data_IF_583919456022
#
_entry.id   IF_583919456022
#
_cell.length_a   1.000
_cell.length_b   1.000
_cell.length_c   1.000
_cell.angle_alpha   90.00
_cell.angle_beta   90.00
_cell.angle_gamma   90.00
#
_symmetry.space_group_name_H-M   'P 1'
#
loop_
_entity.id
_entity.type
_entity.pdbx_description
1 polymer ?
#
# COMPACT_ATOMS: atom_id res chain seq x y z
N UNK A 1 -24.41 -3.48 -5.57
CA UNK A 1 -23.71 -2.46 -6.11
C UNK A 1 -22.66 -2.65 -4.96
N UNK A 2 -21.55 -2.76 -4.77
CA UNK A 2 -20.59 -2.39 -3.63
C UNK A 2 -19.02 -2.39 -4.05
N UNK A 3 -18.18 -1.71 -5.23
CA UNK A 3 -17.27 -1.53 -5.46
C UNK A 3 -16.40 -0.32 -4.66
N UNK A 4 -16.90 0.69 -3.54
CA UNK A 4 -15.83 1.54 -3.14
C UNK A 4 -14.98 1.25 -2.02
N UNK A 5 -15.44 0.71 -1.43
CA UNK A 5 -15.11 0.24 -0.16
C UNK A 5 -13.33 -0.16 0.20
N UNK A 6 -13.21 -1.27 -1.07
CA UNK A 6 -12.14 -1.64 -1.26
C UNK A 6 -10.66 -1.13 -1.32
N UNK A 7 -11.13 0.02 -2.14
CA UNK A 7 -10.13 1.02 -2.12
C UNK A 7 -9.16 1.58 -0.93
N UNK A 8 -9.75 1.91 0.26
CA UNK A 8 -9.51 2.54 0.97
C UNK A 8 -7.75 1.88 2.29
N UNK A 9 -7.80 0.51 1.81
CA UNK A 9 -6.64 -0.46 2.17
C UNK A 9 -5.83 -0.55 0.96
N UNK A 10 -5.43 -0.14 0.11
CA UNK A 10 -4.49 -0.31 -0.71
C UNK A 10 -3.19 0.80 -0.62
N UNK A 11 -2.12 0.20 -0.48
CA UNK A 11 -0.47 0.71 0.04
C UNK A 11 0.10 1.22 -1.71
N UNK A 12 -0.10 2.71 -1.13
CA UNK A 12 0.67 2.96 -2.53
C UNK A 12 2.52 2.10 -2.24
N UNK A 13 2.80 2.08 -3.49
CA UNK A 13 3.67 0.80 -4.37
C UNK A 13 4.97 1.24 -3.51
N UNK A 14 5.80 2.56 -3.26
CA UNK A 14 6.45 2.78 -2.66
C UNK A 14 6.39 2.19 -1.10
N UNK A 15 5.49 2.29 -0.25
CA UNK A 15 5.68 1.52 0.79
C UNK A 15 5.27 -0.50 0.67
N UNK A 16 4.90 -0.95 -0.53
CA UNK A 16 4.57 -2.08 -0.77
C UNK A 16 5.92 -2.58 -0.35
N UNK A 17 6.82 -2.46 -0.42
CA UNK A 17 8.08 -3.00 -0.48
C UNK A 17 9.36 -1.97 -0.57
N UNK A 18 10.50 -2.48 -0.05
CA UNK A 18 11.90 -2.03 -0.46
C UNK A 18 12.12 -1.43 -1.44
N UNK A 19 11.73 -0.29 -2.30
CA UNK A 19 11.59 0.66 -3.01
C UNK A 19 13.28 1.43 -3.19
N UNK A 20 14.25 1.51 -4.06
CA UNK A 20 15.39 2.20 -4.31
C UNK A 20 15.12 2.72 -5.51
N UNK A 21 15.86 4.00 -5.83
CA UNK A 21 16.50 4.73 -6.89
C UNK A 21 17.51 4.83 -7.20
N UNK A 22 18.37 4.49 -8.71
CA UNK A 22 20.00 4.84 -8.91
C UNK A 22 19.68 6.16 -10.16
N UNK A 23 20.88 6.47 -10.49
CA UNK A 23 20.76 7.28 -11.33
C UNK A 23 21.79 6.79 -12.47
N UNK A 24 20.82 6.74 -13.37
CA UNK A 24 21.28 5.72 -14.40
C UNK A 24 23.05 5.96 -14.60
N UNK A 25 23.80 4.90 -15.38
CA UNK A 25 24.51 5.27 -15.94
C UNK A 25 25.16 6.53 -16.83
N UNK A 26 25.89 6.84 -17.32
CA UNK A 26 26.42 8.38 -17.87
C UNK A 26 25.79 8.44 -19.14
N UNK A 27 26.03 6.88 -20.03
CA UNK A 27 25.21 6.52 -21.49
C UNK A 27 24.06 6.61 -21.85
N UNK A 28 23.19 6.64 -20.90
CA UNK A 28 21.89 6.25 -20.17
C UNK A 28 20.88 7.22 -20.18
N UNK A 29 21.82 8.47 -19.36
CA UNK A 29 21.00 9.64 -18.68
C UNK A 29 20.19 10.39 -19.62
N UNK A 30 20.26 10.48 -21.04
CA UNK A 30 19.57 11.45 -21.87
C UNK A 30 18.05 10.19 -22.39
N UNK A 31 17.96 8.69 -22.08
CA UNK A 31 17.00 7.81 -22.66
C UNK A 31 16.67 7.57 -21.31
N UNK A 32 16.76 7.49 -20.11
CA UNK A 32 16.27 7.49 -18.63
C UNK A 32 16.46 8.14 -17.50
N UNK A 33 15.50 8.62 -17.03
CA UNK A 33 15.24 9.67 -15.89
C UNK A 33 16.21 8.79 -14.44
N UNK A 34 15.63 7.86 -13.99
CA UNK A 34 15.71 6.98 -12.80
C UNK A 34 15.99 5.57 -13.49
N UNK A 35 16.73 4.82 -12.71
CA UNK A 35 16.80 3.38 -12.46
C UNK A 35 16.25 3.15 -11.00
N UNK A 36 15.59 2.33 -10.85
CA UNK A 36 15.23 1.02 -9.61
C UNK A 36 14.95 0.14 -9.31
N UNK A 37 14.86 -0.31 -8.20
CA UNK A 37 14.30 -1.68 -7.87
C UNK A 37 13.26 -1.49 -6.81
N UNK A 38 12.46 -2.68 -7.01
CA UNK A 38 11.19 -2.48 -5.79
C UNK A 38 10.96 -3.82 -5.38
N UNK A 39 12.10 -4.66 -4.18
CA UNK A 39 11.61 -6.00 -3.68
C UNK A 39 10.17 -5.84 -2.52
N UNK A 40 9.24 -6.32 -3.44
CA UNK A 40 8.32 -6.57 -2.43
C UNK A 40 8.43 -7.25 -1.48
N UNK A 41 7.56 -6.74 -0.20
CA UNK A 41 6.99 -7.36 0.60
C UNK A 41 7.09 -8.85 1.10
N UNK A 42 7.90 -9.60 1.71
CA UNK A 42 7.28 -11.13 2.24
C UNK A 42 5.72 -11.02 3.07
N UNK A 43 4.47 -11.49 3.01
CA UNK A 43 3.41 -11.50 3.60
C UNK A 43 2.16 -12.01 2.67
N UNK A 44 0.77 -11.13 2.84
CA UNK A 44 -0.25 -11.77 2.43
C UNK A 44 -0.30 -10.93 1.56
N UNK A 45 -0.97 -10.88 0.34
CA UNK A 45 -0.96 -9.91 -0.69
C UNK A 45 -1.57 -8.54 -0.72
N UNK A 46 -1.14 -7.77 -0.44
CA UNK A 46 -1.16 -6.17 -0.54
C UNK A 46 -1.90 -5.69 -1.34
N UNK A 47 -3.14 -5.43 -1.32
CA UNK A 47 -3.48 -4.39 -2.78
C UNK A 47 -1.95 -2.98 -2.86
N UNK A 48 -1.79 -3.39 -3.56
CA UNK A 48 -0.74 -2.01 -4.32
C UNK A 48 -1.07 -1.36 -5.60
N UNK A 49 -1.17 0.16 -5.35
CA UNK A 49 -1.71 1.31 -5.85
C UNK A 49 -0.33 1.40 -6.80
N UNK A 50 -0.31 1.59 -7.83
CA UNK A 50 0.86 1.86 -8.99
C UNK A 50 -0.07 3.45 -9.46
N UNK A 51 0.53 4.58 -8.72
CA UNK A 51 -0.33 5.73 -9.11
C UNK A 51 0.41 6.59 -10.10
N UNK A 52 -0.89 7.24 -11.03
CA UNK A 52 0.14 7.82 -12.55
C UNK A 52 1.27 9.24 -11.97
N UNK A 53 1.76 8.97 -12.96
CA UNK A 53 3.18 9.99 -12.55
C UNK A 53 3.43 10.64 -13.98
N UNK A 54 3.14 10.29 -15.03
CA UNK A 54 3.33 10.74 -17.00
C UNK A 54 5.03 10.23 -17.12
N UNK A 55 5.05 9.07 -16.49
CA UNK A 55 6.54 8.59 -16.94
C UNK A 55 5.96 6.95 -17.66
N UNK A 56 6.84 6.49 -18.23
CA UNK A 56 6.80 5.09 -18.58
C UNK A 56 8.25 4.40 -18.25
N UNK A 57 7.69 3.41 -18.12
CA UNK A 57 8.86 2.37 -17.73
C UNK A 57 9.46 0.97 -18.36
N UNK A 58 10.49 0.78 -18.40
CA UNK A 58 11.10 -0.46 -18.86
C UNK A 58 11.10 -1.30 -17.72
N UNK A 59 10.69 -2.77 -17.01
CA UNK A 59 10.92 -3.56 -16.09
C UNK A 59 11.22 -4.91 -16.79
N UNK A 60 11.91 -5.38 -15.92
CA UNK A 60 12.32 -6.95 -15.47
C UNK A 60 11.60 -7.19 -14.22
N UNK A 61 10.52 -8.46 -14.27
CA UNK A 61 9.55 -8.83 -13.58
C UNK A 61 9.55 -10.59 -13.98
N UNK A 62 9.25 -11.16 -12.78
CA UNK A 62 9.41 -12.74 -13.04
C UNK A 62 9.82 -13.64 -14.22
N UNK A 63 11.03 -12.74 -14.55
CA UNK A 63 11.47 -13.44 -15.82
C UNK A 63 11.99 -13.05 -16.92
N UNK A 64 10.85 -11.70 -16.95
CA UNK A 64 10.46 -11.35 -18.26
C UNK A 64 10.57 -9.85 -18.58
N UNK A 65 11.05 -9.23 -19.73
CA UNK A 65 11.07 -8.18 -19.64
C UNK A 65 9.29 -7.51 -20.01
N UNK A 66 9.19 -6.08 -19.75
CA UNK A 66 8.27 -6.10 -20.16
C UNK A 66 7.89 -4.35 -19.78
N UNK A 67 7.39 -3.43 -21.00
CA UNK A 67 7.06 -1.84 -20.72
C UNK A 67 5.48 -1.77 -20.13
N UNK A 68 5.63 -0.46 -18.82
CA UNK A 68 4.82 -0.33 -17.85
C UNK A 68 4.54 1.02 -18.91
N UNK A 69 3.62 0.96 -19.67
CA UNK A 69 3.17 2.80 -20.06
C UNK A 69 2.24 3.20 -18.94
N UNK A 70 2.00 4.81 -19.34
CA UNK A 70 1.86 5.36 -18.62
C UNK A 70 0.13 5.01 -18.44
N UNK A 71 0.03 5.44 -16.70
CA UNK A 71 -1.51 5.60 -15.99
C UNK A 71 -1.93 7.02 -16.44
N UNK A 72 -3.68 6.67 -16.41
CA UNK A 72 -4.17 7.70 -16.39
C UNK A 72 -5.05 8.20 -14.55
N UNK A 73 -4.77 6.50 -14.12
CA UNK A 73 -5.77 6.10 -12.90
C UNK A 73 -5.09 5.23 -12.33
N UNK A 74 -5.13 5.13 -11.01
CA UNK A 74 -4.24 4.32 -10.37
C UNK A 74 -4.66 2.72 -11.09
N UNK A 75 -3.03 2.02 -11.07
CA UNK A 75 -3.18 0.26 -11.58
C UNK A 75 -2.63 0.04 -10.21
N UNK A 76 -3.54 -1.39 -10.17
CA UNK A 76 -3.85 -2.32 -8.63
C UNK A 76 -3.27 -3.52 -9.39
N UNK A 77 -1.34 -3.79 -9.67
CA UNK A 77 -1.25 -4.91 -10.19
C UNK A 77 -1.23 -6.16 -9.32
N UNK A 78 -1.74 -7.34 -9.96
CA UNK A 78 -1.37 -8.63 -8.81
C UNK A 78 -0.19 -8.73 -8.84
N UNK A 79 0.61 -8.92 -8.09
CA UNK A 79 1.91 -8.93 -7.63
C UNK A 79 2.31 -10.31 -6.44
N UNK A 80 2.69 -11.17 -6.90
CA UNK A 80 3.64 -12.06 -6.36
C UNK A 80 4.01 -11.47 -4.35
N UNK A 81 4.06 -12.26 -3.79
CA UNK A 81 4.82 -11.29 -2.21
C UNK A 81 6.23 -11.86 -2.64
N UNK A 82 7.30 -11.60 -2.30
CA UNK A 82 8.86 -11.74 -2.51
C UNK A 82 8.95 -11.32 -4.17
N UNK A 83 8.33 -11.17 -4.65
CA UNK A 83 8.65 -10.16 -6.28
C UNK A 83 9.77 -9.56 -6.40
N UNK A 84 10.63 -9.51 -6.71
CA UNK A 84 11.79 -8.18 -6.90
C UNK A 84 11.83 -7.65 -8.37
N UNK A 85 10.77 -6.52 -8.18
CA UNK A 85 10.74 -5.84 -10.12
C UNK A 85 12.27 -4.67 -9.95
N UNK A 86 12.95 -4.78 -11.18
CA UNK A 86 14.14 -3.55 -11.79
C UNK A 86 13.17 -2.85 -12.53
N UNK A 87 13.53 -2.33 -12.68
CA UNK A 87 13.10 -0.84 -13.35
C UNK A 87 13.94 0.37 -14.02
N UNK A 88 13.71 0.96 -15.33
CA UNK A 88 14.17 2.28 -15.91
C UNK A 88 13.28 2.37 -16.29
N UNK A 89 12.86 3.89 -15.74
CA UNK A 89 12.29 4.67 -16.26
C UNK A 89 12.63 5.63 -17.25
N UNK A 90 12.24 5.81 -18.35
CA UNK A 90 12.33 6.49 -19.50
C UNK A 90 12.29 7.71 -19.21
N UNK A 91 13.22 9.13 -19.36
CA UNK A 91 13.43 10.16 -19.49
C UNK A 91 12.12 10.75 -20.57
N UNK A 92 11.24 12.08 -20.59
CA UNK A 92 10.12 12.50 -21.00
C UNK A 92 10.79 12.29 -22.51
N UNK A 93 9.74 12.13 -23.43
CA UNK A 93 10.41 12.03 -25.06
C UNK A 93 11.33 10.66 -25.74
N UNK A 94 11.93 9.68 -24.71
CA UNK A 94 12.38 8.37 -25.03
C UNK A 94 12.27 7.06 -25.25
N UNK A 95 10.99 7.37 -24.80
CA UNK A 95 10.05 6.11 -24.46
C UNK A 95 9.87 5.18 -25.86
N UNK A 96 9.15 6.26 -26.39
CA UNK A 96 8.78 6.38 -28.27
C UNK A 96 9.63 5.50 -29.24
N UNK A 97 11.11 6.41 -29.13
CA UNK A 97 11.95 6.15 -29.95
C UNK A 97 12.77 5.01 -29.36
N UNK A 98 12.32 4.10 -28.68
CA UNK A 98 12.82 3.16 -28.11
C UNK A 98 11.83 1.96 -28.39
N UNK A 99 10.60 1.96 -28.02
CA UNK A 99 9.67 0.65 -28.23
C UNK A 99 8.76 0.98 -30.10
N UNK A 100 9.42 2.12 -30.83
CA UNK A 100 8.60 2.29 -32.22
C UNK A 100 7.43 2.15 -31.81
N UNK A 101 6.47 2.46 -31.15
CA UNK A 101 5.34 2.12 -30.38
C UNK A 101 4.57 3.65 -29.38
N UNK A 102 3.53 4.68 -30.29
CA UNK A 102 3.00 5.31 -29.36
C UNK A 102 2.70 5.09 -27.87
N UNK A 103 2.60 5.87 -26.63
CA UNK A 103 2.14 5.54 -25.74
C UNK A 103 1.10 5.48 -25.56
N UNK A 104 0.29 6.28 -26.46
CA UNK A 104 -1.15 5.41 -26.61
C UNK A 104 -1.92 4.49 -26.57
N UNK A 105 -1.38 3.94 -27.49
CA UNK A 105 -1.08 2.30 -27.08
C UNK A 105 -0.96 1.45 -26.10
N UNK A 106 0.04 2.25 -25.21
CA UNK A 106 0.33 1.37 -23.81
C UNK A 106 -0.83 1.77 -22.36
N UNK A 107 -1.40 2.89 -22.86
CA UNK A 107 -1.81 3.35 -21.76
C UNK A 107 -2.77 2.48 -20.57
N UNK A 108 -2.42 2.59 -19.81
CA UNK A 108 -3.11 1.65 -18.45
C UNK A 108 -2.70 0.44 -18.79
N UNK A 109 -1.70 -0.22 -19.30
CA UNK A 109 -1.53 -1.61 -19.52
C UNK A 109 0.55 -1.94 -19.51
N UNK A 110 0.36 -3.23 -18.63
CA UNK A 110 1.93 -3.40 -18.93
C UNK A 110 1.89 -4.41 -20.06
N UNK A 111 2.69 -3.89 -20.52
CA UNK A 111 2.95 -5.32 -22.40
C UNK A 111 4.31 -5.79 -22.08
N UNK A 112 4.15 -7.46 -22.21
CA UNK A 112 5.57 -7.98 -22.54
C UNK A 112 6.07 -7.45 -23.14
N UNK A 113 7.73 -7.40 -23.81
CA UNK A 113 8.16 -6.48 -25.22
C UNK A 113 8.29 -7.38 -25.99
N UNK A 114 8.63 -8.62 -25.73
CA UNK A 114 7.86 -10.18 -27.05
C UNK A 114 6.65 -9.15 -27.94
N UNK A 115 5.82 -8.92 -27.56
CA UNK A 115 4.09 -8.93 -27.94
C UNK A 115 4.41 -7.52 -28.49
N UNK A 116 5.59 -6.86 -28.40
CA UNK A 116 5.29 -4.85 -29.24
C UNK A 116 6.92 -6.11 -30.01
N UNK A 117 7.48 -6.88 -30.19
CA UNK A 117 8.55 -7.10 -31.74
C UNK A 117 9.83 -6.06 -30.50
N UNK A 118 10.16 -6.30 -29.66
CA UNK A 118 10.93 -5.68 -29.43
C UNK A 118 12.50 -6.64 -29.60
N UNK A 119 13.46 -6.25 -30.49
CA UNK A 119 14.61 -7.48 -30.87
C UNK A 119 15.07 -8.48 -30.20
N UNK A 120 15.73 -7.86 -28.93
CA UNK A 120 16.61 -8.10 -27.99
C UNK A 120 15.52 -9.18 -27.01
N UNK A 121 14.54 -8.48 -27.11
CA UNK A 121 13.73 -9.27 -25.91
C UNK A 121 14.46 -11.23 -25.65
N UNK A 122 14.07 -11.97 -25.79
CA UNK A 122 14.80 -12.82 -25.76
C UNK A 122 16.31 -13.17 -25.35
N UNK A 123 17.15 -12.65 -25.61
CA UNK A 123 18.64 -12.45 -26.00
C UNK A 123 18.62 -12.00 -24.05
N UNK A 124 18.26 -10.75 -23.84
CA UNK A 124 18.18 -10.39 -22.90
C UNK A 124 17.77 -11.04 -21.73
N UNK A 125 16.31 -11.10 -21.86
CA UNK A 125 15.60 -12.16 -20.97
C UNK A 125 16.16 -13.48 -20.32
N UNK A 126 17.08 -14.27 -21.41
CA UNK A 126 18.20 -14.98 -21.00
C UNK A 126 18.67 -14.86 -20.31
N UNK A 127 19.96 -13.69 -20.81
CA UNK A 127 21.20 -13.04 -19.53
C UNK A 127 20.63 -12.73 -18.73
N UNK A 128 19.47 -12.05 -18.02
CA UNK A 128 19.23 -11.47 -16.66
C UNK A 128 18.70 -12.65 -16.18
N UNK A 129 17.95 -13.98 -17.11
CA UNK A 129 17.77 -15.20 -15.52
C UNK A 129 19.26 -16.06 -15.26
N UNK A 130 20.05 -15.64 -15.66
CA UNK A 130 21.45 -16.16 -15.17
C UNK A 130 21.45 -15.65 -14.10
N UNK A 131 21.13 -14.48 -13.39
CA UNK A 131 21.71 -13.56 -12.42
C UNK A 131 20.58 -13.36 -11.56
N UNK A 132 20.25 -14.75 -10.51
CA UNK A 132 18.90 -14.30 -9.84
C UNK A 132 19.43 -13.04 -8.15
N UNK A 133 20.50 -12.65 -7.90
CA UNK A 133 20.62 -11.19 -6.86
C UNK A 133 19.92 -9.95 -7.43
N UNK A 134 19.41 -9.66 -7.04
CA UNK A 134 18.81 -8.38 -7.62
C UNK A 134 20.09 -6.89 -7.85
N UNK A 135 21.20 -6.81 -7.05
CA UNK A 135 21.95 -6.01 -7.27
C UNK A 135 23.06 -6.52 -8.48
N UNK A 136 22.98 -7.64 -9.07
CA UNK A 136 24.21 -8.43 -10.32
C UNK A 136 22.88 -8.29 -11.29
N UNK A 137 21.41 -8.82 -10.99
CA UNK A 137 20.96 -8.22 -12.26
C UNK A 137 20.22 -6.51 -12.62
N UNK A 138 20.96 -6.12 -11.64
CA UNK A 138 20.60 -4.24 -11.83
C UNK A 138 21.92 -3.75 -12.55
N UNK A 139 22.76 -4.51 -12.06
CA UNK A 139 23.85 -3.82 -13.21
C UNK A 139 24.01 -4.59 -14.51
N UNK A 140 23.76 -5.77 -15.02
CA UNK A 140 23.81 -6.49 -16.08
C UNK A 140 22.27 -5.70 -16.68
N UNK A 141 20.98 -5.06 -16.41
CA UNK A 141 20.25 -4.67 -16.75
C UNK A 141 20.71 -3.02 -17.69
N UNK A 142 21.83 -2.71 -16.72
CA UNK A 142 22.38 -1.25 -16.80
C UNK A 142 23.17 -1.61 -18.25
N UNK A 143 24.14 -2.68 -18.19
CA UNK A 143 24.57 -3.00 -19.52
C UNK A 143 24.00 -3.21 -20.54
N UNK A 144 22.98 -3.92 -20.26
CA UNK A 144 22.36 -4.69 -21.77
C UNK A 144 20.92 -3.44 -21.95
N UNK A 145 21.05 -2.35 -21.52
CA UNK A 145 20.16 -1.08 -21.67
C UNK A 145 21.53 -0.16 -22.95
N UNK A 146 23.01 -0.11 -22.06
CA UNK A 146 23.62 0.75 -23.06
C UNK A 146 23.78 -0.01 -24.67
N UNK A 147 24.03 -1.37 -24.39
CA UNK A 147 23.93 -2.11 -25.55
C UNK A 147 23.06 -1.60 -26.54
N UNK A 148 21.38 -1.63 -25.96
CA UNK A 148 20.15 -1.45 -26.91
C UNK A 148 20.61 0.06 -26.97
N UNK A 149 20.59 1.09 -26.88
CA UNK A 149 21.06 2.23 -26.97
C UNK A 149 21.12 2.68 -28.20
N UNK A 150 22.88 2.28 -28.22
CA UNK A 150 23.03 2.39 -29.26
C UNK A 150 22.68 1.83 -31.10
N UNK A 151 21.31 1.65 -30.70
CA UNK A 151 20.19 1.38 -32.14
C UNK A 151 19.25 2.46 -31.49
N UNK A 152 19.34 2.72 -30.88
CA UNK A 152 18.20 4.04 -29.98
C UNK A 152 17.91 5.47 -30.64
N UNK A 153 17.06 5.49 -31.42
CA UNK A 153 16.95 7.17 -31.50
C UNK A 153 16.75 8.14 -30.38
N UNK A 154 17.04 9.35 -30.53
CA UNK A 154 17.38 10.29 -29.83
C UNK A 154 16.36 10.72 -29.05
N UNK A 155 16.14 10.81 -27.84
CA UNK A 155 14.50 11.42 -27.06
C UNK A 155 14.36 12.67 -27.68
N UNK A 156 12.72 12.64 -28.26
CA UNK A 156 12.03 14.27 -28.44
C UNK A 156 12.26 15.08 -27.46
N UNK A 157 13.05 15.66 -28.14
CA UNK A 157 13.13 17.08 -26.49
C UNK A 157 12.02 18.30 -27.10
N UNK A 158 10.66 18.10 -27.73
CA UNK A 158 9.51 18.81 -27.40
C UNK A 158 8.82 18.13 -26.34
N UNK A 159 8.96 16.39 -25.89
CA UNK A 159 8.65 16.16 -25.19
C UNK A 159 9.17 16.33 -23.13
N UNK A 160 10.03 16.76 -23.89
CA UNK A 160 10.69 16.95 -23.14
C UNK A 160 10.49 18.20 -22.36
N UNK A 161 10.19 19.66 -23.27
CA UNK A 161 9.84 20.97 -22.70
C UNK A 161 8.21 20.61 -22.33
N UNK A 162 7.69 20.03 -22.53
CA UNK A 162 6.22 20.13 -22.89
C UNK A 162 6.31 19.20 -21.17
N UNK A 163 6.51 18.12 -21.11
CA UNK A 163 6.46 17.53 -19.93
C UNK A 163 7.12 18.34 -18.32
N UNK A 164 8.79 19.37 -18.81
CA UNK A 164 9.04 20.12 -17.78
C UNK A 164 7.62 21.29 -17.53
N UNK A 165 7.47 21.95 -18.70
CA UNK A 165 6.59 22.69 -18.26
C UNK A 165 4.98 22.47 -17.59
N UNK A 166 4.28 21.14 -17.59
CA UNK A 166 3.40 20.79 -17.08
C UNK A 166 3.90 20.43 -15.19
N UNK A 167 5.12 19.85 -15.54
CA UNK A 167 6.08 19.83 -13.66
C UNK A 167 5.69 21.34 -13.20
N UNK A 168 6.02 22.23 -14.01
CA UNK A 168 6.17 23.57 -13.21
C UNK A 168 5.13 24.29 -12.69
N UNK A 169 3.90 23.60 -13.18
CA UNK A 169 2.32 24.25 -13.27
C UNK A 169 2.27 25.13 -13.85
N UNK A 170 2.46 25.63 -14.98
CA UNK A 170 2.30 26.52 -15.75
C UNK A 170 1.53 25.69 -16.73
N UNK A 171 0.63 26.72 -17.15
CA UNK A 171 -0.59 25.57 -18.14
C UNK A 171 0.42 25.82 -20.04
N UNK A 172 0.22 24.86 -20.51
CA UNK A 172 1.23 24.15 -21.29
C UNK A 172 0.31 25.00 -22.64
N UNK A 173 -1.06 25.65 -22.51
CA UNK A 173 -0.66 26.33 -23.49
C UNK A 173 -0.35 27.44 -23.67
N UNK A 174 0.73 28.06 -22.33
CA UNK A 174 2.00 29.12 -22.54
C UNK A 174 2.82 28.52 -23.15
N UNK A 175 3.26 27.30 -23.73
CA UNK A 175 4.33 26.73 -24.68
C UNK A 175 4.13 26.95 -26.07
N UNK A 176 2.36 26.65 -26.92
CA UNK A 176 1.78 27.30 -27.81
C UNK A 176 3.06 27.97 -28.68
N UNK A 177 3.60 29.47 -28.15
CA UNK A 177 4.23 30.52 -28.78
C UNK A 177 5.84 29.93 -28.59
N UNK A 178 6.41 29.09 -27.89
CA UNK A 178 7.75 29.02 -27.69
C UNK A 178 7.94 27.62 -28.55
N UNK A 179 6.91 27.04 -28.63
CA UNK A 179 7.09 25.31 -29.52
C UNK A 179 6.31 25.73 -31.07
N UNK A 180 6.42 26.81 -31.15
CA UNK A 180 5.50 27.18 -32.56
C UNK A 180 4.51 26.01 -33.16
N UNK A 181 3.84 25.43 -32.06
CA UNK A 181 2.93 24.64 -31.97
C UNK A 181 1.81 25.20 -32.32
N UNK A 182 0.56 25.00 -32.67
CA UNK A 182 -1.06 24.38 -32.77
C UNK A 182 -1.59 24.14 -31.56
N UNK A 183 -2.49 24.04 -30.76
CA UNK A 183 -3.14 23.35 -30.05
C UNK A 183 -3.58 21.79 -30.42
N UNK A 184 -3.96 21.50 -31.92
CA UNK A 184 -4.04 20.28 -32.35
C UNK A 184 -2.70 19.25 -32.13
N UNK A 185 -1.32 20.30 -32.57
CA UNK A 185 0.11 20.02 -32.83
C UNK A 185 0.33 19.20 -31.27
N UNK A 186 0.13 20.12 -30.19
CA UNK A 186 0.79 20.00 -28.56
C UNK A 186 -0.28 18.72 -28.43
N UNK A 187 -1.55 18.70 -28.85
CA UNK A 187 -2.17 17.21 -28.28
C UNK A 187 -2.12 16.26 -29.13
N UNK A 188 -1.77 15.99 -30.14
CA UNK A 188 -1.03 15.41 -30.64
C UNK A 188 -0.16 14.67 -29.95
N UNK A 189 1.31 15.45 -30.34
CA UNK A 189 2.28 15.08 -29.14
C UNK A 189 2.55 14.69 -28.15
N UNK A 190 1.39 15.33 -26.76
CA UNK A 190 1.10 14.78 -25.93
C UNK A 190 0.31 13.39 -26.22
N UNK A 191 -0.38 12.82 -26.83
CA UNK A 191 -0.94 11.54 -26.69
C UNK A 191 -0.06 10.36 -27.79
N UNK A 192 0.65 11.01 -28.51
CA UNK A 192 2.15 10.12 -28.79
C UNK A 192 3.08 9.54 -27.88
N UNK A 193 3.68 10.91 -27.04
CA UNK A 193 4.52 10.70 -25.90
C UNK A 193 4.31 10.23 -23.99
N UNK A 194 3.00 10.56 -24.40
CA UNK A 194 2.50 10.33 -22.69
C UNK A 194 1.20 9.61 -22.56
N UNK A 195 0.59 9.48 -23.60
CA UNK A 195 -0.79 8.58 -24.00
C UNK A 195 -2.18 9.47 -23.57
N UNK A 196 -1.68 10.53 -23.36
CA UNK A 196 -3.07 11.74 -23.16
C UNK A 196 -2.73 12.97 -23.89
N UNK A 197 -3.95 13.80 -23.15
CA UNK A 197 -3.71 15.41 -23.59
C UNK A 197 -2.57 15.98 -22.75
N UNK A 198 -2.42 16.91 -22.70
CA UNK A 198 -1.79 18.26 -22.10
C UNK A 198 -2.42 18.46 -20.63
N UNK A 199 -3.42 19.08 -21.00
CA UNK A 199 -4.76 18.89 -19.82
C UNK A 199 -4.63 18.09 -18.70
N UNK A 200 -4.74 16.58 -18.89
CA UNK A 200 -4.23 15.31 -18.44
C UNK A 200 -2.90 15.31 -17.82
N UNK A 201 -1.96 15.42 -18.24
CA UNK A 201 -0.30 15.34 -17.98
C UNK A 201 -0.02 16.76 -16.93
N UNK A 202 -0.86 17.98 -16.96
CA UNK A 202 -0.64 18.56 -16.03
C UNK A 202 -1.62 18.18 -14.35
N UNK A 203 -2.76 17.41 -14.53
CA UNK A 203 -3.43 17.57 -13.76
C UNK A 203 -2.50 16.53 -12.79
N UNK A 204 -2.06 15.21 -13.84
CA UNK A 204 -0.92 13.90 -12.63
C UNK A 204 0.44 14.50 -12.39
N UNK A 205 0.89 15.81 -13.16
CA UNK A 205 1.77 16.61 -12.51
C UNK A 205 1.73 17.08 -11.11
N UNK A 206 0.47 18.23 -11.21
CA UNK A 206 0.21 18.55 -10.36
C UNK A 206 -0.15 17.37 -9.12
N UNK A 207 -0.62 16.17 -9.05
CA UNK A 207 -1.43 15.09 -7.86
C UNK A 207 0.34 14.57 -7.55
N UNK A 208 1.36 14.50 -8.46
CA UNK A 208 2.61 13.79 -8.48
C UNK A 208 3.57 15.39 -7.13
N UNK A 209 3.17 16.70 -7.61
CA UNK A 209 3.85 17.36 -6.54
C UNK A 209 3.43 17.54 -5.24
N UNK A 210 1.62 16.98 -5.00
CA UNK A 210 1.16 16.69 -3.57
C UNK A 210 2.06 15.67 -3.40
N UNK A 211 2.39 14.82 -3.85
CA UNK A 211 2.79 13.22 -3.33
C UNK A 211 4.43 14.07 -2.68
N UNK A 212 5.14 14.89 -3.08
CA UNK A 212 6.34 15.00 -3.10
C UNK A 212 6.37 16.22 -1.76
N UNK A 213 5.37 16.73 -1.47
CA UNK A 213 4.80 17.61 -0.73
C UNK A 213 4.65 16.72 0.80
N UNK A 214 3.50 15.96 0.46
CA UNK A 214 3.63 14.91 1.55
C UNK A 214 4.30 13.96 2.18
N UNK A 215 5.80 13.70 1.22
CA UNK A 215 6.52 13.12 1.48
C UNK A 215 7.42 13.86 2.47
N UNK A 216 7.77 15.04 2.22
CA UNK A 216 8.24 16.08 2.88
C UNK A 216 7.58 17.04 3.88
N UNK A 217 6.58 16.88 4.23
CA UNK A 217 5.42 17.25 5.40
C UNK A 217 4.49 16.31 6.27
N UNK A 218 5.15 16.03 7.50
CA UNK A 218 4.67 15.61 8.28
C UNK A 218 3.11 15.80 9.06
N UNK A 219 3.27 17.48 9.09
CA UNK A 219 2.32 18.43 9.63
C UNK A 219 1.62 19.10 9.19
N UNK A 220 1.72 19.55 7.89
CA UNK A 220 0.75 20.93 7.03
C UNK A 220 -0.61 20.30 7.22
N UNK A 221 -1.42 21.10 7.33
CA UNK A 221 -2.70 21.04 6.90
C UNK A 221 -3.21 20.23 5.70
N UNK A 222 -4.12 20.06 5.36
CA UNK A 222 -4.99 19.59 3.61
C UNK A 222 -4.59 20.77 2.92
N UNK A 223 -5.56 21.66 3.76
CA UNK A 223 -5.75 23.10 2.66
C UNK A 223 -4.60 23.85 2.08
N UNK A 224 -3.31 23.78 2.59
CA UNK A 224 -2.11 24.40 2.69
C UNK A 224 -1.54 23.01 1.91
N UNK A 225 -1.57 22.02 1.71
CA UNK A 225 -1.08 21.24 1.04
C UNK A 225 -1.37 21.12 -0.68
N UNK A 226 -3.11 21.44 -0.35
CA UNK A 226 -3.38 21.68 -1.71
C UNK A 226 -2.88 22.85 -2.42
N UNK A 227 -3.63 23.99 -1.91
CA UNK A 227 -2.38 25.78 -2.38
C UNK A 227 -0.79 25.24 -3.26
N UNK A 228 -0.01 24.53 -2.12
CA UNK A 228 1.44 24.56 -2.57
C UNK A 228 1.51 23.84 -3.43
N UNK A 229 0.52 22.62 -3.33
CA UNK A 229 0.74 21.27 -5.27
C UNK A 229 0.23 22.43 -6.03
N UNK A 230 -0.35 23.59 -6.30
CA UNK A 230 -1.34 23.66 -6.89
C UNK A 230 -2.76 23.70 -7.49
N UNK A 231 -3.09 23.16 -6.53
CA UNK A 231 -5.20 23.28 -6.65
C UNK A 231 -5.25 24.77 -6.55
N UNK A 232 -6.83 24.74 -6.36
CA UNK A 232 -7.70 25.28 -6.48
C UNK A 232 -8.24 26.03 -4.63
N UNK A 233 -8.33 24.73 -4.15
CA UNK A 233 -8.80 24.62 -2.94
C UNK A 233 -8.49 23.13 -2.44
N UNK A 234 -8.87 22.39 -1.43
CA UNK A 234 -8.85 21.38 -0.61
C UNK A 234 -10.69 20.39 -0.96
N UNK A 235 -11.37 20.71 -1.30
CA UNK A 235 -12.40 20.03 -2.02
C UNK A 235 -11.79 19.63 -4.11
N UNK A 236 -11.15 20.63 -4.34
CA UNK A 236 -10.83 20.17 -5.71
C UNK A 236 -9.48 19.52 -5.42
N UNK A 237 -8.29 19.23 -4.83
CA UNK A 237 -7.45 18.54 -4.52
C UNK A 237 -8.15 17.06 -4.06
N UNK A 238 -9.00 16.90 -3.21
CA UNK A 238 -10.02 16.07 -2.36
C UNK A 238 -10.18 14.79 -4.06
N UNK A 239 -11.13 16.11 -4.79
CA UNK A 239 -11.69 15.07 -6.10
C UNK A 239 -10.70 14.07 -6.94
N UNK A 240 -9.51 15.30 -7.46
CA UNK A 240 -8.28 14.87 -8.51
C UNK A 240 -7.20 13.85 -7.59
N UNK A 241 -7.14 13.98 -6.61
CA UNK A 241 -6.76 12.98 -5.53
C UNK A 241 -7.47 11.52 -6.02
N UNK A 242 -8.71 11.62 -5.58
CA UNK A 242 -9.15 10.55 -5.52
C UNK A 242 -9.56 9.90 -6.68
N UNK A 243 -9.69 10.93 -8.04
CA UNK A 243 -9.77 9.76 -8.99
C UNK A 243 -8.08 9.49 -10.04
N UNK A 244 -7.20 9.99 -9.40
CA UNK A 244 -5.96 9.32 -9.46
C UNK A 244 -5.78 8.26 -9.51
N UNK A 245 -5.60 8.36 -7.70
CA UNK A 245 -5.23 6.97 -6.64
C UNK A 245 -6.23 6.32 -6.64
N UNK A 246 -7.76 6.75 -6.05
CA UNK A 246 -8.53 5.64 -5.92
C UNK A 246 -8.14 6.29 -4.22
N UNK A 247 -7.68 6.92 -3.36
CA UNK A 247 -7.37 7.25 -1.99
C UNK A 247 -8.02 8.07 -1.69
N UNK A 248 -8.17 8.56 -0.28
CA UNK A 248 -8.10 10.28 0.15
C UNK A 248 -6.53 10.74 0.09
N UNK A 249 -7.06 12.24 0.55
CA UNK A 249 -5.72 12.94 0.56
C UNK A 249 -5.22 12.44 2.24
N UNK A 250 -6.05 12.17 2.91
CA UNK A 250 -5.73 12.05 4.10
C UNK A 250 -4.81 10.48 4.29
N UNK A 251 -5.78 9.23 4.08
CA UNK A 251 -5.03 8.33 3.52
C UNK A 251 -3.72 8.49 3.06
N UNK A 252 -3.30 8.84 1.67
CA UNK A 252 -2.20 8.88 1.46
C UNK A 252 -0.94 9.62 2.17
N UNK A 253 -1.44 10.58 2.83
CA UNK A 253 -0.59 11.11 4.01
C UNK A 253 -0.10 10.48 4.95
N UNK A 254 -1.05 10.00 5.72
CA UNK A 254 -0.78 8.35 6.60
C UNK A 254 -0.04 7.76 6.00
N UNK A 255 0.08 7.18 5.27
CA UNK A 255 0.66 6.34 4.06
C UNK A 255 2.18 6.79 4.43
N UNK A 256 2.55 8.07 3.55
CA UNK A 256 3.74 8.76 3.24
C UNK A 256 4.36 9.84 4.62
N UNK A 257 3.51 10.32 5.43
CA UNK A 257 4.32 10.80 6.81
C UNK A 257 4.97 9.41 7.66
N UNK A 258 4.77 7.99 7.46
CA UNK A 258 5.32 7.35 8.24
C UNK A 258 6.48 7.13 7.57
N UNK A 259 8.10 7.16 8.79
CA UNK A 259 9.44 6.77 8.77
C UNK A 259 9.42 5.13 8.40
N UNK A 260 10.48 5.74 7.28
CA UNK A 260 10.56 3.80 6.78
C UNK A 260 10.94 2.91 7.26
N UNK A 261 11.82 2.89 8.62
CA UNK A 261 11.51 1.88 9.20
C UNK A 261 10.53 1.36 10.28
N UNK A 262 9.53 2.11 10.02
CA UNK A 262 8.29 1.12 10.98
C UNK A 262 7.58 0.44 9.99
N UNK A 263 7.39 0.95 8.35
CA UNK A 263 6.47 0.23 6.92
C UNK A 263 7.48 -1.61 7.42
N UNK A 264 8.86 -1.15 7.17
CA UNK A 264 9.55 -2.82 7.39
C UNK A 264 9.21 -3.73 8.36
N UNK A 265 8.30 -3.46 9.50
CA UNK A 265 8.00 -4.14 10.20
C UNK A 265 6.87 -5.05 9.99
N UNK A 266 5.63 -4.14 9.46
CA UNK A 266 4.07 -4.54 9.00
C UNK A 266 4.48 -5.71 8.15
N UNK A 267 5.49 -5.68 7.49
CA UNK A 267 5.88 -6.81 6.71
C UNK A 267 6.24 -7.75 7.66
N UNK A 268 7.12 -7.71 7.90
CA UNK A 268 8.47 -9.03 8.52
C UNK A 268 7.07 -9.77 10.07
N UNK A 269 6.00 -9.28 10.49
CA UNK A 269 4.97 -9.62 11.41
C UNK A 269 4.09 -10.55 10.28
N UNK A 270 4.19 -10.14 8.96
CA UNK A 270 3.43 -10.94 8.12
C UNK A 270 4.41 -12.46 7.11
N UNK A 271 6.00 -12.27 7.37
CA UNK A 271 6.54 -13.07 7.15
C UNK A 271 7.25 -13.92 8.52
N UNK A 272 7.38 -13.62 9.54
CA UNK A 272 7.70 -14.49 10.34
C UNK A 272 6.81 -15.67 11.37
N UNK A 273 5.48 -15.66 10.89
CA UNK A 273 4.05 -16.44 11.06
C UNK A 273 4.95 -18.35 10.38
N UNK A 274 5.36 -18.81 11.35
CA UNK A 274 5.75 -20.32 10.90
C UNK A 274 5.03 -20.99 9.86
N UNK A 275 5.43 -21.17 8.72
CA UNK A 275 5.18 -22.36 7.62
C UNK A 275 4.44 -23.34 7.96
N UNK A 276 3.18 -23.85 8.42
CA UNK A 276 2.85 -24.55 8.59
C UNK A 276 3.22 -25.85 7.82
N UNK A 277 3.82 -26.16 7.92
CA UNK A 277 4.24 -27.69 7.17
C UNK A 277 2.88 -28.96 7.31
N UNK A 278 1.61 -28.71 7.16
CA UNK A 278 0.43 -29.39 6.57
C UNK A 278 -0.17 -28.99 5.95
N UNK A 279 -0.77 -28.83 4.66
CA UNK A 279 -1.83 -28.46 3.77
C UNK A 279 -2.99 -28.66 4.63
N UNK A 280 -3.91 -27.96 4.43
CA UNK A 280 -5.45 -28.33 5.02
C UNK A 280 -5.88 -28.73 3.97
N UNK A 281 -6.53 -29.71 3.99
CA UNK A 281 -7.00 -29.87 2.82
C UNK A 281 -7.89 -28.88 1.65
N UNK A 282 -8.10 -28.91 1.10
CA UNK A 282 -8.12 -27.62 -0.05
C UNK A 282 -9.89 -28.00 -0.19
N UNK A 283 -10.97 -28.89 0.46
CA UNK A 283 -12.28 -28.73 0.71
C UNK A 283 -12.49 -28.08 1.76
N UNK A 284 -11.65 -27.67 2.65
CA UNK A 284 -12.26 -26.59 4.13
C UNK A 284 -12.10 -25.50 3.77
N UNK A 285 -11.42 -24.83 2.94
CA UNK A 285 -11.21 -23.57 2.53
C UNK A 285 -12.87 -23.00 1.88
N UNK A 286 -13.45 -23.78 1.73
CA UNK A 286 -15.10 -23.60 0.92
C UNK A 286 -16.00 -23.03 2.45
N UNK A 287 -15.76 -22.75 3.15
CA UNK A 287 -16.41 -22.57 4.35
C UNK A 287 -16.03 -21.27 5.36
N UNK A 288 -15.92 -20.19 5.02
CA UNK A 288 -15.66 -18.91 5.91
C UNK A 288 -16.47 -18.01 5.34
N UNK A 289 -17.43 -17.80 5.26
CA UNK A 289 -18.47 -17.10 5.02
C UNK A 289 -18.70 -15.86 6.03
N UNK A 290 -19.02 -14.69 5.79
CA UNK A 290 -18.65 -13.43 7.23
C UNK A 290 -19.40 -14.02 7.76
N UNK A 291 -18.92 -13.99 9.28
CA UNK A 291 -19.89 -14.03 10.15
C UNK A 291 -20.75 -13.08 10.63
N UNK A 292 -22.04 -12.93 11.33
CA UNK A 292 -22.64 -12.33 12.22
C UNK A 292 -21.71 -11.53 13.27
N UNK A 293 -21.86 -10.38 13.55
CA UNK A 293 -20.84 -9.66 14.44
C UNK A 293 -21.79 -8.63 15.87
N UNK A 294 -21.53 -8.29 16.64
CA UNK A 294 -21.99 -7.50 17.94
C UNK A 294 -21.30 -6.30 17.89
N UNK A 295 -20.98 -5.15 18.35
CA UNK A 295 -19.82 -4.41 18.73
C UNK A 295 -20.48 -4.10 19.79
N UNK A 296 -19.54 -4.20 21.27
CA UNK A 296 -20.11 -4.48 22.62
C UNK A 296 -19.02 -3.09 23.39
N UNK A 297 -19.39 -2.04 23.86
CA UNK A 297 -18.53 -0.67 23.84
C UNK A 297 -19.25 -0.68 25.29
N UNK A 298 -18.11 0.51 26.20
CA UNK A 298 -18.72 0.87 27.02
C UNK A 298 -17.64 2.33 27.13
N UNK A 299 -18.37 3.43 27.32
CA UNK A 299 -17.41 4.62 27.89
C UNK A 299 -16.90 4.77 29.39
N UNK A 300 -15.98 5.10 29.22
CA UNK A 300 -14.89 5.29 30.79
C UNK A 300 -14.18 6.67 30.51
N UNK A 301 -14.76 7.04 31.62
CA UNK A 301 -14.57 8.95 31.99
C UNK A 301 -13.18 8.67 32.98
N UNK A 302 -11.95 8.56 31.94
CA UNK A 302 -10.92 7.88 32.26
C UNK A 302 -9.79 8.63 31.01
N UNK A 303 -9.02 8.95 31.32
CA UNK A 303 -7.95 9.28 29.72
C UNK A 303 -7.82 8.09 29.16
N UNK A 304 -7.80 7.74 27.96
CA UNK A 304 -7.18 6.79 27.11
C UNK A 304 -6.29 5.87 27.13
N UNK A 305 -5.25 6.36 27.68
CA UNK A 305 -3.76 5.96 27.59
C UNK A 305 -3.90 5.08 29.18
N UNK A 306 -4.68 5.98 30.11
CA UNK A 306 -4.25 5.21 31.11
C UNK A 306 -4.98 4.07 31.68
N UNK A 307 -6.31 3.83 30.82
CA UNK A 307 -7.32 2.81 30.15
C UNK A 307 -6.67 1.90 29.82
N UNK A 308 -5.59 2.24 28.53
CA UNK A 308 -5.20 1.14 27.86
C UNK A 308 -3.85 0.42 28.19
N UNK A 309 -3.14 1.55 28.90
CA UNK A 309 -1.25 0.90 29.85
C UNK A 309 -2.22 0.07 31.05
N UNK A 310 -3.46 0.40 31.41
CA UNK A 310 -3.76 -0.92 32.46
C UNK A 310 -4.42 -1.98 31.84
N UNK A 311 -5.59 -1.83 30.57
CA UNK A 311 -6.34 -3.00 30.41
C UNK A 311 -5.65 -3.58 29.19
N UNK A 312 -4.51 -3.51 28.66
CA UNK A 312 -3.77 -3.63 27.80
C UNK A 312 -2.71 -4.56 28.39
N UNK A 313 -2.50 -4.87 29.56
CA UNK A 313 -1.27 -5.91 29.88
C UNK A 313 -1.81 -6.58 30.34
N UNK A 314 -1.72 -8.07 30.11
CA UNK A 314 -2.24 -9.21 30.39
C UNK A 314 -2.20 -9.49 31.79
N UNK A 315 -1.38 -9.25 32.69
CA UNK A 315 -1.37 -9.52 33.97
C UNK A 315 -2.53 -8.67 34.67
N UNK A 316 -2.94 -7.88 33.97
CA UNK A 316 -4.34 -6.98 34.63
C UNK A 316 -5.56 -7.48 33.93
N UNK A 317 -5.77 -8.48 32.89
CA UNK A 317 -6.63 -8.95 32.59
C UNK A 317 -7.76 -9.83 33.70
N UNK A 318 -6.76 -10.47 34.22
CA UNK A 318 -7.50 -11.65 35.46
C UNK A 318 -8.71 -10.60 36.08
N UNK A 319 -8.35 -9.15 36.32
CA UNK A 319 -9.08 -8.27 37.33
C UNK A 319 -10.57 -8.00 37.11
N UNK A 320 -10.55 -7.75 35.78
CA UNK A 320 -12.01 -7.48 34.59
C UNK A 320 -12.62 -8.60 33.61
N UNK A 321 -11.73 -9.43 33.40
CA UNK A 321 -12.29 -10.28 32.42
C UNK A 321 -12.02 -11.66 32.87
N UNK A 322 -13.85 -11.75 33.70
CA UNK A 322 -14.00 -13.08 33.89
C UNK A 322 -13.54 -14.18 33.24
N UNK A 323 -13.69 -14.35 31.96
CA UNK A 323 -13.06 -15.17 31.18
C UNK A 323 -10.99 -15.99 31.50
N UNK A 324 -10.86 -15.10 32.10
CA UNK A 324 -9.13 -14.96 32.79
C UNK A 324 -8.93 -15.22 34.06
N UNK A 325 -10.01 -15.01 34.97
CA UNK A 325 -10.34 -15.01 36.18
C UNK A 325 -9.00 -15.95 36.99
N UNK A 326 -8.68 -17.16 36.27
CA UNK A 326 -7.95 -17.61 36.97
C UNK A 326 -6.81 -17.59 36.43
N UNK A 327 -5.76 -16.14 36.32
CA UNK A 327 -5.23 -16.38 35.71
C UNK A 327 -4.45 -16.48 34.54
N UNK A 328 -3.55 -15.58 33.79
CA UNK A 328 -2.34 -15.61 32.44
C UNK A 328 -0.91 -16.16 33.32
N UNK A 329 -0.39 -17.32 32.77
CA UNK A 329 0.83 -17.65 32.75
C UNK A 329 1.78 -17.20 31.53
N UNK A 330 2.59 -16.49 31.76
CA UNK A 330 3.62 -16.00 30.54
C UNK A 330 4.37 -16.88 29.94
N UNK A 331 4.07 -17.66 28.54
CA UNK A 331 4.50 -18.45 27.86
C UNK A 331 5.26 -18.07 26.61
N UNK A 332 6.52 -17.91 26.69
CA UNK A 332 7.26 -17.38 25.63
C UNK A 332 6.69 -15.64 25.19
N UNK A 333 5.94 -15.44 24.06
CA UNK A 333 5.38 -14.64 23.23
C UNK A 333 3.66 -14.52 23.46
N UNK A 334 3.48 -15.78 24.36
CA UNK A 334 2.22 -16.35 24.26
C UNK A 334 1.69 -16.10 26.14
N UNK A 335 0.66 -16.22 26.34
CA UNK A 335 -0.03 -16.24 27.40
C UNK A 335 -0.43 -17.78 27.72
N UNK A 336 -1.12 -18.28 28.69
CA UNK A 336 -1.48 -19.35 28.90
C UNK A 336 -2.67 -19.33 30.33
N UNK A 337 -3.95 -19.66 29.93
CA UNK A 337 -4.76 -19.20 30.90
C UNK A 337 -5.61 -20.50 31.03
N UNK A 338 -5.66 -21.11 32.69
CA UNK A 338 -6.39 -22.51 32.82
C UNK A 338 -7.98 -22.17 32.85
N UNK A 339 -8.51 -22.98 32.05
CA UNK A 339 -10.10 -22.28 32.51
C UNK A 339 -11.12 -23.67 32.53
N UNK A 340 -12.56 -24.02 32.76
CA UNK A 340 -13.24 -24.71 33.05
C UNK A 340 -13.33 -25.07 31.51
N UNK A 341 -13.04 -25.24 30.33
CA UNK A 341 -12.96 -25.87 29.17
C UNK A 341 -11.24 -26.21 28.77
N UNK A 342 -10.24 -26.22 29.83
CA UNK A 342 -9.37 -26.67 29.18
C UNK A 342 -8.25 -25.42 29.29
N UNK A 343 -6.95 -26.15 28.98
CA UNK A 343 -6.19 -24.87 28.71
C UNK A 343 -6.07 -23.76 27.57
N UNK A 344 -6.23 -23.14 27.39
CA UNK A 344 -6.03 -22.01 26.42
C UNK A 344 -5.09 -21.22 26.16
N UNK A 345 -4.77 -20.98 24.92
CA UNK A 345 -3.52 -19.88 24.93
C UNK A 345 -4.23 -18.54 24.00
N UNK A 346 -3.79 -17.76 24.51
CA UNK A 346 -3.91 -16.42 24.47
C UNK A 346 -2.81 -15.35 23.70
N UNK A 347 -2.67 -15.03 22.77
CA UNK A 347 -2.20 -14.16 22.07
C UNK A 347 -2.06 -12.87 21.92
N UNK A 348 -1.54 -11.98 22.21
CA UNK A 348 -1.89 -10.42 22.08
C UNK A 348 -1.35 -9.59 20.96
N UNK A 349 -1.79 -8.66 20.84
CA UNK A 349 -1.19 -8.23 19.75
C UNK A 349 0.05 -7.22 20.87
N UNK A 350 1.34 -6.62 19.96
CA UNK A 350 1.94 -5.83 20.39
C UNK A 350 1.50 -4.43 21.40
N UNK A 351 1.95 -4.00 22.24
CA UNK A 351 1.85 -2.69 22.96
C UNK A 351 2.07 -1.58 21.85
N UNK A 352 0.74 -0.74 21.81
CA UNK A 352 0.46 0.15 20.40
C UNK A 352 0.31 1.86 20.68
N UNK A 353 0.39 2.36 19.93
CA UNK A 353 -0.22 3.95 20.18
C UNK A 353 -1.61 4.36 19.68
N UNK A 354 -2.08 3.07 19.01
CA UNK A 354 -3.45 3.04 18.89
C UNK A 354 -4.93 2.67 19.46
N UNK A 355 -4.35 2.08 20.61
CA UNK A 355 -5.18 1.77 21.60
C UNK A 355 -5.75 0.23 21.51
N UNK A 356 -4.92 -0.46 20.53
CA UNK A 356 -5.99 -1.82 19.78
C UNK A 356 -4.94 -3.01 20.93
N UNK A 357 -6.24 -3.54 21.99
CA UNK A 357 -5.41 -4.97 22.50
C UNK A 357 -6.18 -6.12 22.11
N UNK A 358 -6.70 -6.27 20.89
CA UNK A 358 -6.98 -7.33 19.68
C UNK A 358 -6.16 -8.70 20.56
N UNK A 359 -6.66 -9.80 20.53
CA UNK A 359 -6.12 -11.12 21.13
C UNK A 359 -6.66 -12.01 20.51
N UNK A 360 -5.78 -13.24 20.00
CA UNK A 360 -6.25 -14.31 19.27
C UNK A 360 -6.47 -15.49 20.67
N UNK A 361 -7.90 -16.05 20.98
CA UNK A 361 -7.85 -17.10 21.99
C UNK A 361 -7.53 -18.72 21.23
N UNK A 362 -7.12 -19.52 21.05
CA UNK A 362 -6.40 -21.05 20.84
C UNK A 362 -6.82 -22.09 21.94
N UNK A 363 -8.28 -22.54 21.68
CA UNK A 363 -8.77 -23.73 22.63
C UNK A 363 -8.14 -25.04 22.07
N UNK A 364 -7.74 -26.08 22.62
CA UNK A 364 -7.13 -27.19 22.50
C UNK A 364 -7.85 -27.76 21.39
N UNK A 365 -8.64 -27.86 21.32
CA UNK A 365 -9.48 -28.63 19.91
C UNK A 365 -8.33 -27.66 18.71
N UNK A 366 -7.50 -26.41 18.86
CA UNK A 366 -6.98 -25.88 17.64
C UNK A 366 -8.14 -24.90 16.95
N UNK A 367 -9.37 -24.97 17.40
CA UNK A 367 -9.90 -23.65 16.87
C UNK A 367 -9.36 -22.54 17.84
N UNK A 368 -9.17 -21.31 16.59
CA UNK A 368 -8.80 -20.13 16.77
C UNK A 368 -9.89 -18.71 16.82
N UNK A 369 -10.22 -18.26 17.55
CA UNK A 369 -10.71 -17.42 18.30
C UNK A 369 -10.45 -15.65 18.12
N UNK A 370 -10.81 -15.11 17.41
CA UNK A 370 -9.93 -13.54 17.32
C UNK A 370 -11.40 -12.85 17.83
N UNK A 371 -10.74 -11.89 18.52
CA UNK A 371 -11.43 -10.70 19.23
C UNK A 371 -10.68 -9.48 19.36
N UNK A 372 -11.84 -8.74 18.53
CA UNK A 372 -10.84 -7.80 18.34
C UNK A 372 -11.61 -6.74 19.77
N UNK A 373 -10.03 -5.74 20.20
CA UNK A 373 -10.55 -4.66 21.39
C UNK A 373 -10.08 -4.10 21.20
N UNK A 374 -10.40 -2.63 21.82
CA UNK A 374 -9.89 -0.92 21.27
C UNK A 374 -10.18 -0.21 22.19
N UNK A 375 -9.74 0.58 22.49
CA UNK A 375 -9.61 2.22 23.43
C UNK A 375 -9.26 3.15 22.53
N UNK A 376 -10.55 3.71 22.21
CA UNK A 376 -10.43 5.48 21.87
C UNK A 376 -10.57 6.62 22.63
N UNK A 377 -10.05 7.83 22.27
CA UNK A 377 -10.32 8.84 23.20
C UNK A 377 -11.87 9.45 22.53
N UNK A 378 -12.14 9.89 23.48
CA UNK A 378 -13.63 10.18 23.54
C UNK A 378 -13.92 11.22 24.31
N UNK A 379 -13.70 12.39 24.10
CA UNK A 379 -13.26 13.90 25.12
C UNK A 379 -12.44 13.73 25.76
N UNK A 380 -12.74 14.24 27.27
CA UNK A 380 -11.87 13.83 28.49
C UNK A 380 -11.57 12.22 28.94
N UNK A 381 -12.59 11.18 28.23
CA UNK A 381 -12.31 9.92 28.40
C UNK A 381 -12.00 8.98 27.46
N UNK A 382 -12.43 7.75 27.71
CA UNK A 382 -12.36 6.91 26.49
C UNK A 382 -13.76 6.03 26.42
N UNK A 383 -13.93 5.43 24.95
CA UNK A 383 -14.65 4.07 24.43
C UNK A 383 -13.82 3.11 24.55
N UNK A 384 -14.15 2.48 24.93
CA UNK A 384 -13.72 0.68 24.70
C UNK A 384 -14.81 -0.24 23.98
N UNK A 385 -14.13 -0.39 23.14
CA UNK A 385 -14.84 -1.53 22.16
C UNK A 385 -14.58 -2.85 21.84
N UNK A 386 -15.21 -3.97 22.15
CA UNK A 386 -15.02 -5.47 21.95
C UNK A 386 -15.96 -5.51 20.60
N UNK A 387 -15.56 -6.29 19.26
CA UNK A 387 -16.00 -6.72 18.81
C UNK A 387 -16.62 -8.72 18.52
N UNK A 388 -17.73 -9.32 19.08
CA UNK A 388 -17.78 -10.41 19.01
C UNK A 388 -18.58 -10.44 18.06
N UNK A 389 -17.84 -12.01 17.38
CA UNK A 389 -18.08 -12.81 16.46
C UNK A 389 -19.26 -14.16 16.58
N UNK A 390 -20.24 -13.92 15.93
CA UNK A 390 -20.49 -15.15 16.05
C UNK A 390 -20.18 -16.86 14.99
N UNK A 391 -19.52 -17.38 16.04
CA UNK A 391 -18.26 -18.39 15.49
C UNK A 391 -20.01 -19.35 14.98
N UNK A 392 -19.44 -20.48 13.81
CA UNK A 392 -20.35 -21.89 13.05
C UNK A 392 -21.05 -22.46 14.19
N UNK A 393 -22.27 -22.57 14.33
CA UNK A 393 -22.75 -24.05 15.12
C UNK A 393 -23.27 -22.68 16.63
N UNK A 394 -23.14 -21.87 16.68
CA UNK A 394 -23.69 -20.83 18.09
C UNK A 394 -24.77 -20.66 18.04
N UNK A 395 -25.81 -20.63 18.80
CA UNK A 395 -27.24 -20.34 18.58
C UNK A 395 -27.47 -18.99 19.33
N UNK A 396 -28.71 -18.33 18.74
CA UNK A 396 -28.86 -16.61 19.18
C UNK A 396 -28.93 -16.39 20.57
N UNK A 397 -28.93 -17.35 21.23
CA UNK A 397 -29.14 -17.53 23.17
C UNK A 397 -27.68 -18.08 23.40
N UNK A 398 -26.85 -18.41 22.63
CA UNK A 398 -25.35 -18.84 23.37
C UNK A 398 -24.56 -17.28 22.52
N UNK A 399 -25.26 -16.63 21.65
CA UNK A 399 -24.56 -15.83 21.12
C UNK A 399 -24.71 -14.14 21.99
N UNK A 400 -26.06 -14.05 22.50
CA UNK A 400 -26.57 -13.28 23.59
C UNK A 400 -25.93 -13.49 24.91
N UNK A 401 -25.96 -14.56 25.38
CA UNK A 401 -24.95 -14.81 26.27
C UNK A 401 -23.60 -14.27 26.33
N UNK A 402 -23.17 -14.61 25.89
CA UNK A 402 -21.31 -14.49 25.59
C UNK A 402 -21.55 -12.77 25.11
N UNK A 403 -22.40 -11.82 24.84
CA UNK A 403 -22.45 -10.45 24.54
C UNK A 403 -22.85 -9.79 26.22
N UNK A 404 -24.01 -10.85 26.26
CA UNK A 404 -23.70 -10.41 28.36
C UNK A 404 -22.86 -10.28 28.98
N UNK A 405 -21.30 -11.40 28.40
CA UNK A 405 -20.44 -11.87 29.05
C UNK A 405 -19.50 -10.57 29.13
N UNK A 406 -19.09 -9.80 28.44
CA UNK A 406 -18.45 -9.55 27.71
C UNK A 406 -19.12 -7.95 28.12
N UNK A 407 -20.47 -7.51 27.97
CA UNK A 407 -20.83 -6.48 28.44
C UNK A 407 -20.35 -6.49 30.27
N UNK A 408 -20.38 -7.18 30.95
CA UNK A 408 -19.77 -6.76 32.23
C UNK A 408 -18.56 -7.18 32.38
N UNK A 409 -18.06 -7.98 31.77
CA UNK A 409 -16.26 -7.64 31.86
C UNK A 409 -15.90 -5.66 31.79
N UNK A 410 -16.45 -5.02 30.32
CA UNK A 410 -16.39 -4.23 30.28
C UNK A 410 -16.49 -2.95 31.31
N UNK A 411 -18.21 -3.54 32.18
CA UNK A 411 -18.66 -2.58 32.77
C UNK A 411 -17.69 -2.89 34.47
N UNK A 412 -16.83 -3.88 34.23
CA UNK A 412 -16.02 -4.27 35.70
C UNK A 412 -14.26 -3.57 35.29
N UNK A 413 -14.33 -3.44 34.45
CA UNK A 413 -13.37 -2.51 33.76
C UNK A 413 -13.18 -1.20 33.60
N UNK A 414 -14.65 -0.66 33.63
CA UNK A 414 -14.81 1.04 33.98
C UNK A 414 -15.07 1.29 35.58
N UNK A 415 -15.16 0.19 36.48
CA UNK A 415 -15.50 0.68 37.85
C UNK A 415 -14.24 0.17 38.58
N UNK A 416 -13.01 -0.50 37.83
CA UNK A 416 -11.80 -0.68 38.35
C UNK A 416 -11.18 0.72 37.70
N UNK A 417 -11.41 1.50 36.67
CA UNK A 417 -10.42 2.95 36.10
C UNK A 417 -11.14 4.15 36.58
N UNK A 418 -12.29 4.39 36.83
CA UNK A 418 -12.93 5.24 37.64
C UNK A 418 -12.97 5.39 39.27
N UNK A 419 -12.57 4.70 39.70
CA UNK A 419 -12.00 4.73 41.32
C UNK A 419 -10.70 5.28 41.57
#
# INVERSE_FOLDING_TARGET
>A
MAPERRKDTALLAARAGRYREYAPPPALRHHFSRFWSHALHDGPPAQVAIVPDGYCDLLWIDGRLAVAGPDRTAAFPTLRPGTTVIGARFAPGAAVPWLKTPLSALLGRSVPLADIGWKRTAEFEARLGDYPDPPDAMALFGRLLEEAARDADEPAEDAAVIFAAADSGRPASRLLGRLGMSERQLRRRCHHHFGYGAKTLERIRRFQRFLDLCRGSGTMPLAQLALEAGFADQAHMTREVGEFSGLTPTAILGQLSMPKRQADRFVQDAADRPVMTARPNIEDLQAMSTMPAKIIHQSIERDWRDVYDFAGKPENMPLWASGLASGLEPNGADWIAHGALGTVKVSFVPTNEFGVIDHTVTIESGLRVYNALRIVPNGDGCEVMFTLLRLPGMTDAQFSADAAHVEKDLAMLKALMER
#
